data_IF_631997206277
#
_entry.id   IF_631997206277
#
_cell.length_a   1.000
_cell.length_b   1.000
_cell.length_c   1.000
_cell.angle_alpha   90.00
_cell.angle_beta   90.00
_cell.angle_gamma   90.00
#
_symmetry.space_group_name_H-M   'P 1'
#
loop_
_entity.id
_entity.type
_entity.pdbx_description
1 polymer ?
#
# COMPACT_ATOMS: atom_id res chain seq x y z
N UNK A 1 30.48 8.78 -21.24
CA UNK A 1 28.94 8.85 -21.61
C UNK A 1 28.83 7.47 -22.63
N UNK A 2 27.96 7.04 -22.01
CA UNK A 2 27.40 5.10 -22.44
C UNK A 2 25.91 5.05 -21.64
N UNK A 3 25.51 4.62 -22.53
CA UNK A 3 24.71 4.08 -23.76
C UNK A 3 23.41 4.28 -23.43
N UNK A 4 22.25 4.44 -24.58
CA UNK A 4 21.03 4.63 -24.52
C UNK A 4 19.44 3.15 -24.71
N UNK A 5 20.06 2.14 -23.58
CA UNK A 5 19.35 1.37 -23.21
C UNK A 5 18.48 0.65 -22.19
N UNK A 6 18.26 2.47 -21.24
CA UNK A 6 17.48 2.14 -20.34
C UNK A 6 16.39 3.31 -20.37
N UNK A 7 14.97 2.96 -21.15
CA UNK A 7 13.84 3.80 -21.60
C UNK A 7 13.55 4.74 -20.38
N UNK A 8 14.08 4.92 -19.28
CA UNK A 8 13.87 5.63 -17.78
C UNK A 8 13.65 4.36 -17.05
N UNK A 9 13.41 3.13 -17.36
CA UNK A 9 13.40 1.64 -16.10
C UNK A 9 15.19 1.93 -15.76
N UNK A 10 14.88 2.17 -14.61
CA UNK A 10 15.96 2.08 -13.34
C UNK A 10 16.51 0.66 -13.23
N UNK A 11 17.67 0.08 -12.83
CA UNK A 11 18.08 -1.70 -12.85
C UNK A 11 17.16 -1.76 -11.28
N UNK A 12 16.52 -0.73 -10.30
CA UNK A 12 16.14 -1.63 -8.73
C UNK A 12 14.99 -1.48 -8.94
N UNK A 13 14.37 -2.48 -7.94
CA UNK A 13 12.82 -2.36 -8.40
C UNK A 13 11.69 -1.49 -7.51
N UNK A 14 12.23 -0.33 -8.47
CA UNK A 14 11.22 0.93 -8.03
C UNK A 14 9.60 0.66 -8.71
N UNK A 15 8.74 1.83 -8.95
CA UNK A 15 8.07 1.89 -9.71
C UNK A 15 7.84 1.22 -10.70
N UNK A 16 9.03 2.11 -11.75
CA UNK A 16 8.93 2.43 -13.37
C UNK A 16 9.31 0.70 -13.76
N UNK A 17 9.99 0.05 -12.59
CA UNK A 17 10.25 -1.23 -13.19
C UNK A 17 9.20 -2.42 -12.90
N UNK A 18 8.81 -2.36 -11.58
CA UNK A 18 7.46 -2.63 -11.35
C UNK A 18 6.39 -2.66 -12.35
N UNK A 19 6.13 -1.71 -12.74
CA UNK A 19 5.33 -1.13 -14.06
C UNK A 19 5.77 -1.74 -15.16
N UNK A 20 7.18 -1.86 -15.61
CA UNK A 20 7.47 -2.51 -16.98
C UNK A 20 7.07 -3.97 -17.03
N UNK A 21 7.39 -4.43 -15.84
CA UNK A 21 7.31 -6.20 -15.69
C UNK A 21 5.98 -6.43 -15.86
N UNK A 22 5.07 -5.47 -14.99
CA UNK A 22 3.51 -5.96 -14.98
C UNK A 22 2.75 -5.76 -16.65
N UNK A 23 3.16 -4.59 -16.62
CA UNK A 23 3.37 -4.36 -18.18
C UNK A 23 3.78 -5.35 -19.67
N UNK A 24 4.72 -6.18 -19.67
CA UNK A 24 5.25 -6.97 -20.43
C UNK A 24 4.14 -8.46 -19.99
N UNK A 25 3.83 -8.81 -18.60
CA UNK A 25 2.98 -9.81 -18.23
C UNK A 25 1.58 -9.95 -18.55
N UNK A 26 1.26 -8.47 -18.80
CA UNK A 26 -0.12 -8.30 -18.97
C UNK A 26 -0.38 -8.52 -20.70
N UNK A 27 0.86 -7.80 -22.00
CA UNK A 27 1.51 -8.54 -23.06
C UNK A 27 1.63 -10.12 -23.20
N UNK A 28 1.07 -10.64 -22.58
CA UNK A 28 1.94 -12.24 -22.53
C UNK A 28 3.35 -12.31 -23.22
N UNK A 29 4.09 -11.28 -22.62
CA UNK A 29 5.52 -11.53 -23.04
C UNK A 29 6.27 -11.93 -21.80
N UNK A 30 5.86 -13.02 -21.21
CA UNK A 30 6.53 -14.06 -20.22
C UNK A 30 8.02 -13.82 -19.85
N UNK A 31 8.80 -13.87 -21.32
CA UNK A 31 10.00 -14.03 -21.32
C UNK A 31 10.75 -12.67 -21.44
N UNK A 32 9.95 -11.58 -21.91
CA UNK A 32 10.73 -10.38 -21.46
C UNK A 32 10.39 -10.06 -20.17
N UNK A 33 9.51 -10.16 -19.26
CA UNK A 33 9.21 -10.22 -17.78
C UNK A 33 10.47 -10.20 -17.22
N UNK A 34 10.76 -12.13 -17.49
CA UNK A 34 11.39 -12.89 -16.90
C UNK A 34 12.90 -11.96 -16.96
N UNK A 35 13.17 -11.65 -18.19
CA UNK A 35 14.78 -10.62 -18.36
C UNK A 35 14.60 -9.19 -17.72
N UNK A 36 13.58 -8.91 -17.31
CA UNK A 36 13.21 -7.57 -16.37
C UNK A 36 13.65 -8.34 -14.97
N UNK A 37 13.30 -9.29 -14.68
CA UNK A 37 13.16 -9.58 -13.39
C UNK A 37 14.82 -10.11 -12.76
N UNK A 38 15.44 -10.89 -14.45
CA UNK A 38 16.80 -11.69 -13.83
C UNK A 38 17.94 -9.81 -13.84
N UNK A 39 17.60 -8.71 -14.84
CA UNK A 39 18.43 -8.11 -14.72
C UNK A 39 18.20 -6.71 -13.43
N UNK A 40 17.47 -6.84 -12.30
CA UNK A 40 16.85 -6.74 -11.26
C UNK A 40 17.98 -6.52 -10.57
N UNK A 41 18.76 -5.38 -10.12
CA UNK A 41 19.56 -5.42 -8.94
C UNK A 41 18.92 -5.41 -7.52
N UNK A 42 19.42 -6.20 -6.77
CA UNK A 42 19.73 -6.20 -5.52
C UNK A 42 19.36 -4.99 -4.76
N UNK A 43 18.35 -5.07 -4.39
CA UNK A 43 17.69 -3.62 -3.49
C UNK A 43 17.26 -3.86 -2.15
N UNK A 44 16.46 -2.79 -1.27
CA UNK A 44 16.29 -2.74 0.17
C UNK A 44 14.97 -4.21 0.24
N UNK A 45 14.87 -4.57 1.71
CA UNK A 45 14.26 -5.77 1.87
C UNK A 45 12.65 -5.69 1.51
N UNK A 46 12.19 -4.14 0.94
CA UNK A 46 10.94 -4.78 0.55
C UNK A 46 11.37 -4.61 -0.93
N UNK A 47 11.91 -3.95 -2.06
CA UNK A 47 12.33 -4.29 -3.17
C UNK A 47 12.29 -6.00 -3.42
N UNK A 48 13.01 -6.49 -2.89
CA UNK A 48 13.15 -8.28 -2.57
C UNK A 48 11.98 -8.64 -2.80
N UNK A 49 11.47 -8.44 -1.90
CA UNK A 49 9.56 -9.13 -1.47
C UNK A 49 9.25 -8.88 -2.49
N UNK A 50 9.15 -7.55 -3.14
CA UNK A 50 8.07 -7.64 -4.31
C UNK A 50 8.89 -7.85 -6.03
N UNK A 51 10.48 -7.91 -6.07
CA UNK A 51 10.46 -8.70 -7.33
C UNK A 51 10.56 -10.16 -6.50
N UNK A 52 10.66 -10.93 -5.56
CA UNK A 52 10.12 -12.60 -5.49
C UNK A 52 8.46 -12.99 -5.69
N UNK A 53 7.66 -11.68 -5.50
CA UNK A 53 6.26 -11.42 -5.74
C UNK A 53 6.24 -11.84 -7.54
N UNK A 54 6.75 -10.85 -8.13
CA UNK A 54 6.51 -10.49 -9.25
C UNK A 54 7.23 -11.93 -10.44
N UNK A 55 8.48 -12.41 -9.86
CA UNK A 55 9.32 -13.56 -10.16
C UNK A 55 8.13 -14.68 -9.84
N UNK A 56 7.23 -15.12 -9.54
CA UNK A 56 6.46 -16.11 -8.61
C UNK A 56 5.29 -15.98 -9.62
N UNK A 57 4.40 -14.48 -9.90
CA UNK A 57 3.75 -14.17 -11.02
C UNK A 57 4.05 -14.37 -12.65
N UNK A 58 4.54 -14.20 -12.48
CA UNK A 58 5.70 -14.58 -14.26
C UNK A 58 6.08 -15.57 -14.38
N UNK A 59 6.22 -16.64 -13.62
CA UNK A 59 6.19 -17.94 -13.86
C UNK A 59 5.19 -18.37 -13.59
N UNK A 60 4.49 -18.38 -13.00
CA UNK A 60 2.56 -18.79 -13.21
C UNK A 60 2.27 -18.45 -14.13
N UNK A 61 2.57 -17.32 -15.22
CA UNK A 61 1.71 -17.05 -16.34
C UNK A 61 2.75 -17.81 -17.52
N UNK A 62 3.83 -18.14 -17.10
CA UNK A 62 4.82 -18.92 -18.49
C UNK A 62 4.32 -20.28 -18.28
N UNK A 63 3.73 -21.09 -17.13
CA UNK A 63 3.25 -22.33 -16.66
C UNK A 63 4.40 -23.14 -15.57
N UNK A 64 5.51 -22.15 -15.23
CA UNK A 64 6.64 -23.09 -14.93
C UNK A 64 6.34 -23.14 -13.70
N UNK A 65 7.42 -23.85 -12.99
CA UNK A 65 7.23 -24.79 -11.12
C UNK A 65 7.62 -23.21 -10.64
N UNK A 66 6.62 -23.51 -9.43
CA UNK A 66 6.54 -21.96 -8.40
C UNK A 66 7.03 -22.06 -7.14
N UNK A 67 6.97 -23.52 -6.67
CA UNK A 67 7.23 -23.85 -5.23
C UNK A 67 8.08 -23.31 -4.39
N UNK A 68 9.62 -23.68 -5.25
CA UNK A 68 10.79 -22.96 -4.68
C UNK A 68 10.61 -21.48 -4.01
N UNK A 69 10.19 -20.69 -5.41
CA UNK A 69 9.97 -19.40 -5.61
C UNK A 69 8.77 -18.60 -4.68
N UNK A 70 7.62 -19.94 -3.94
CA UNK A 70 7.04 -19.35 -3.36
C UNK A 70 7.47 -19.43 -1.96
N UNK A 71 8.22 -20.63 -1.39
CA UNK A 71 8.64 -20.62 -0.40
C UNK A 71 9.46 -19.19 -0.09
N UNK A 72 10.78 -18.73 -1.04
CA UNK A 72 11.51 -17.81 -0.98
C UNK A 72 10.48 -16.77 -0.76
N UNK A 73 9.73 -16.64 -1.42
CA UNK A 73 8.46 -15.38 -1.31
C UNK A 73 8.02 -14.95 0.25
N UNK A 74 7.45 -15.83 0.68
CA UNK A 74 7.10 -16.19 2.21
C UNK A 74 7.61 -15.96 3.18
N UNK A 75 9.25 -16.54 2.57
CA UNK A 75 10.39 -16.22 3.95
C UNK A 75 10.53 -14.62 3.65
N UNK A 76 10.64 -13.96 2.28
CA UNK A 76 11.19 -12.54 2.09
C UNK A 76 10.02 -11.85 2.58
N UNK A 77 8.51 -11.91 2.98
CA UNK A 77 7.56 -11.34 3.61
C UNK A 77 7.75 -11.70 5.11
N UNK A 78 8.11 -12.41 5.47
CA UNK A 78 8.01 -12.73 6.96
C UNK A 78 8.93 -12.42 7.68
N UNK A 79 9.92 -12.44 6.92
CA UNK A 79 11.37 -11.51 7.73
C UNK A 79 11.86 -10.06 7.76
N UNK A 80 10.09 -9.16 7.01
CA UNK A 80 10.38 -8.05 6.47
C UNK A 80 9.83 -7.65 7.79
N UNK A 81 10.43 -5.93 8.58
CA UNK A 81 9.88 -5.74 9.74
C UNK A 81 8.86 -4.65 9.75
N UNK A 82 8.24 -4.25 10.55
CA UNK A 82 7.28 -3.52 10.12
C UNK A 82 7.79 -2.04 10.32
N UNK A 83 7.55 -1.01 9.35
CA UNK A 83 7.98 -0.05 9.23
C UNK A 83 6.49 1.01 9.24
N UNK A 84 7.33 2.33 10.22
CA UNK A 84 6.23 3.09 10.77
C UNK A 84 6.06 3.58 8.60
N UNK A 85 4.86 4.04 8.44
CA UNK A 85 4.26 4.63 7.51
C UNK A 85 4.22 3.50 6.53
N UNK A 86 4.26 2.30 7.23
CA UNK A 86 4.27 0.95 5.30
C UNK A 86 3.38 0.25 6.07
N UNK A 87 2.53 0.27 6.73
CA UNK A 87 1.41 -0.48 6.86
C UNK A 87 0.58 -0.98 5.97
N UNK A 88 0.08 0.22 5.06
CA UNK A 88 -0.85 -0.41 4.01
C UNK A 88 0.25 -1.00 2.81
N UNK A 89 1.34 -0.77 2.65
CA UNK A 89 1.87 -1.51 1.96
C UNK A 89 2.47 -2.65 2.09
N UNK A 90 2.80 -3.04 3.11
CA UNK A 90 3.04 -4.27 4.49
C UNK A 90 1.49 -5.20 3.77
N UNK A 91 0.54 -4.41 4.19
CA UNK A 91 -0.93 -5.33 3.95
C UNK A 91 -0.92 -5.72 3.01
N UNK A 92 -1.17 -4.89 1.98
CA UNK A 92 -1.25 -5.31 0.13
C UNK A 92 -0.43 -6.10 0.28
N UNK A 93 1.03 -5.92 0.10
CA UNK A 93 1.95 -7.20 -0.17
C UNK A 93 1.70 -8.08 0.41
N UNK A 94 1.08 -8.93 1.42
CA UNK A 94 0.63 -9.86 2.36
C UNK A 94 -0.18 -10.49 1.39
N UNK A 95 -1.48 -9.59 0.98
CA UNK A 95 -2.55 -9.92 0.59
C UNK A 95 -2.05 -10.70 -0.32
N UNK A 96 -1.34 -10.11 -1.39
CA UNK A 96 -0.86 -10.35 -2.90
C UNK A 96 0.05 -11.64 -2.51
N UNK A 97 0.40 -11.82 -1.66
CA UNK A 97 1.47 -13.44 -1.68
C UNK A 97 0.34 -14.17 -0.53
N UNK A 98 -0.95 -13.99 0.00
CA UNK A 98 -1.82 -14.96 -0.13
C UNK A 98 -2.53 -14.84 -1.61
N UNK A 99 -2.85 -14.21 -2.42
CA UNK A 99 -3.04 -14.63 -3.69
C UNK A 99 -2.70 -15.60 -4.88
N UNK A 100 -0.77 -15.37 -4.69
CA UNK A 100 -0.11 -15.71 -4.66
C UNK A 100 0.23 -17.71 -4.62
N UNK A 101 -0.46 -17.80 -3.22
CA UNK A 101 -0.46 -19.12 -2.21
C UNK A 101 -1.77 -19.86 -2.91
N UNK A 102 -2.63 -19.03 -3.18
CA UNK A 102 -3.91 -19.25 -3.95
C UNK A 102 -4.92 -20.43 -3.26
N UNK A 103 -4.48 -21.25 -1.98
CA UNK A 103 -4.97 -22.00 -1.42
C UNK A 103 -5.12 -21.91 0.11
N UNK A 104 -6.53 -21.99 0.78
CA UNK A 104 -6.34 -22.44 1.92
C UNK A 104 -6.26 -23.23 2.78
N UNK A 105 -5.85 -24.26 1.91
CA UNK A 105 -5.16 -25.71 3.37
C UNK A 105 -3.34 -25.54 2.94
N UNK A 106 -2.91 -24.24 2.66
CA UNK A 106 -1.58 -23.76 2.33
C UNK A 106 -1.14 -23.30 4.16
N UNK A 107 -0.08 -24.30 4.76
CA UNK A 107 0.34 -23.82 6.09
C UNK A 107 0.93 -22.39 6.03
N UNK A 108 1.63 -22.17 4.35
CA UNK A 108 2.05 -20.85 4.42
C UNK A 108 1.50 -20.03 4.27
N UNK A 109 -0.05 -19.95 4.07
CA UNK A 109 -1.67 -19.00 3.87
C UNK A 109 -1.77 -18.83 5.34
N UNK A 110 -1.33 -19.44 6.12
CA UNK A 110 -1.98 -19.43 7.98
C UNK A 110 -0.55 -18.84 8.10
N UNK A 111 0.32 -19.03 7.84
CA UNK A 111 1.44 -17.92 8.36
C UNK A 111 1.31 -16.38 7.90
N UNK A 112 0.87 -16.25 6.64
CA UNK A 112 0.68 -14.58 5.95
C UNK A 112 -0.51 -14.22 6.85
N UNK A 113 -1.36 -15.29 7.03
CA UNK A 113 -2.87 -14.43 8.01
C UNK A 113 -2.63 -14.20 9.33
N UNK A 114 -1.43 -15.24 10.44
CA UNK A 114 -1.39 -14.60 11.14
C UNK A 114 0.03 -13.15 11.42
N UNK A 115 0.53 -13.68 10.17
CA UNK A 115 1.56 -12.11 10.01
C UNK A 115 0.87 -11.03 9.80
N UNK A 116 -0.05 -11.08 8.81
CA UNK A 116 -1.08 -9.61 9.06
C UNK A 116 -1.62 -9.41 9.95
N UNK A 117 -2.75 -10.53 10.48
CA UNK A 117 -3.31 -10.15 11.54
C UNK A 117 -2.34 -9.45 12.48
N UNK A 118 -1.46 -10.21 13.14
CA UNK A 118 -0.40 -9.61 14.06
C UNK A 118 0.34 -8.21 13.57
N UNK A 119 0.56 -7.47 12.56
CA UNK A 119 1.14 -6.44 11.44
C UNK A 119 -0.20 -5.48 11.87
N UNK A 120 -1.28 -5.61 11.93
CA UNK A 120 -2.53 -4.97 11.60
C UNK A 120 -2.46 -4.52 13.10
N UNK A 121 -2.71 -5.42 14.01
CA UNK A 121 -2.99 -5.41 15.74
C UNK A 121 -2.18 -4.12 16.14
N UNK A 122 -0.41 -4.85 15.82
CA UNK A 122 0.02 -4.01 16.24
C UNK A 122 0.25 -2.65 15.90
N UNK A 123 -0.17 -2.24 15.11
CA UNK A 123 -0.56 -0.80 14.53
C UNK A 123 -1.36 -0.55 14.62
N UNK A 124 -2.41 -0.86 15.31
CA UNK A 124 -3.61 -0.41 15.20
C UNK A 124 -4.50 0.13 14.23
N UNK A 125 -3.83 -0.35 13.23
CA UNK A 125 -4.49 0.25 11.51
C UNK A 125 -5.77 0.16 11.39
N UNK A 126 -6.89 0.45 11.31
CA UNK A 126 -8.03 0.53 10.56
C UNK A 126 -8.20 0.21 9.51
N UNK A 127 -7.60 0.84 8.64
CA UNK A 127 -7.79 0.41 7.48
C UNK A 127 -7.25 -0.59 6.65
N UNK A 128 -5.73 -1.56 7.43
CA UNK A 128 -5.02 -2.09 7.12
C UNK A 128 -6.06 -4.17 7.68
N UNK A 129 -7.20 -3.56 8.67
CA UNK A 129 -7.95 -4.25 9.25
C UNK A 129 -8.89 -4.42 8.24
N UNK A 130 -9.69 -3.22 7.91
CA UNK A 130 -10.61 -3.21 6.66
C UNK A 130 -9.72 -3.39 5.07
N UNK A 131 -8.85 -3.83 4.64
CA UNK A 131 -8.11 -4.81 3.48
C UNK A 131 -8.22 -6.15 3.90
N UNK A 132 -8.06 -6.31 5.08
CA UNK A 132 -7.84 -7.81 6.02
C UNK A 132 -9.11 -8.54 5.41
N UNK A 133 -10.29 -7.98 6.10
CA UNK A 133 -11.36 -8.05 6.18
C UNK A 133 -12.15 -7.97 5.05
N UNK A 134 -11.65 -7.41 4.06
CA UNK A 134 -12.10 -7.83 1.91
C UNK A 134 -11.53 -8.59 1.47
N UNK A 135 -10.40 -8.98 2.20
CA UNK A 135 -9.75 -10.41 1.08
C UNK A 135 -10.37 -11.90 1.72
N UNK A 136 -10.97 -12.87 0.31
CA UNK A 136 -11.79 -13.95 0.82
C UNK A 136 -10.85 -14.66 1.29
N UNK A 137 -9.19 -15.01 1.05
CA UNK A 137 -8.60 -15.89 1.47
C UNK A 137 -8.06 -15.73 2.87
N UNK A 138 -8.31 -14.24 3.28
CA UNK A 138 -7.84 -13.98 4.97
C UNK A 138 -9.37 -14.31 5.82
N UNK A 139 -10.25 -14.34 4.90
CA UNK A 139 -11.59 -14.71 6.02
C UNK A 139 -12.02 -15.63 6.13
N UNK A 140 -11.45 -16.85 4.97
CA UNK A 140 -11.57 -17.98 5.13
C UNK A 140 -10.64 -18.47 6.31
N UNK A 141 -9.29 -18.35 5.99
CA UNK A 141 -8.09 -18.83 6.80
C UNK A 141 -8.07 -18.66 7.90
N UNK A 142 -8.38 -17.04 8.49
CA UNK A 142 -8.33 -16.57 9.79
C UNK A 142 -9.34 -17.09 10.83
N UNK A 143 -8.78 -17.19 12.13
CA UNK A 143 -9.36 -17.71 13.05
C UNK A 143 -10.36 -16.63 13.51
N UNK A 144 -11.97 -17.21 14.25
CA UNK A 144 -12.43 -15.78 14.48
C UNK A 144 -12.32 -15.24 15.39
N UNK A 145 -11.73 -15.09 16.34
CA UNK A 145 -10.79 -14.57 17.00
C UNK A 145 -10.04 -13.35 16.91
N UNK A 146 -9.25 -13.43 15.25
CA UNK A 146 -8.51 -12.67 14.35
C UNK A 146 -9.40 -11.98 13.77
N UNK A 147 -10.81 -12.27 13.09
CA UNK A 147 -11.50 -11.30 12.39
C UNK A 147 -12.38 -10.76 13.29
N UNK A 148 -12.61 -11.15 14.59
CA UNK A 148 -13.00 -9.90 15.38
C UNK A 148 -12.37 -9.10 15.66
N UNK A 149 -11.18 -8.75 16.22
CA UNK A 149 -10.25 -8.00 16.47
C UNK A 149 -9.96 -7.20 15.19
N UNK A 150 -9.49 -7.70 13.97
CA UNK A 150 -9.66 -6.77 13.20
C UNK A 150 -10.99 -5.33 12.72
N UNK A 151 -12.13 -6.92 13.25
CA UNK A 151 -13.69 -6.24 12.73
C UNK A 151 -13.72 -4.98 14.38
N UNK A 152 -12.78 -5.43 14.92
CA UNK A 152 -13.16 -4.34 16.46
C UNK A 152 -12.01 -2.92 16.40
N UNK A 153 -10.92 -3.20 15.13
CA UNK A 153 -9.91 -1.64 14.96
C UNK A 153 -11.11 -0.95 13.91
N UNK A 154 -11.49 -2.00 12.49
CA UNK A 154 -12.80 -1.23 11.55
C UNK A 154 -13.29 0.20 13.01
N UNK A 155 -14.15 -0.72 13.45
CA UNK A 155 -15.03 -0.04 14.20
C UNK A 155 -14.52 1.29 15.55
N UNK A 156 -13.59 0.86 15.95
CA UNK A 156 -12.42 2.12 16.88
C UNK A 156 -11.98 3.35 16.21
N UNK A 157 -12.02 2.84 14.90
CA UNK A 157 -11.68 3.69 13.79
C UNK A 157 -12.43 4.64 13.12
N UNK A 158 -13.65 4.43 13.66
CA UNK A 158 -15.19 4.33 12.95
C UNK A 158 -15.02 4.46 11.35
N UNK A 159 -14.79 3.23 10.75
CA UNK A 159 -14.64 3.22 9.00
C UNK A 159 -15.42 2.69 8.55
N UNK A 160 -16.34 2.67 7.58
CA UNK A 160 -17.11 2.04 7.40
C UNK A 160 -19.12 2.77 7.66
N UNK A 161 -18.90 3.84 8.61
CA UNK A 161 -19.84 4.29 9.48
C UNK A 161 -20.78 5.31 8.66
N UNK A 162 -20.11 6.23 8.09
CA UNK A 162 -20.33 7.02 7.11
C UNK A 162 -21.65 7.81 7.37
N UNK A 163 -20.93 8.04 9.08
CA UNK A 163 -21.59 9.29 9.92
C UNK A 163 -20.78 10.04 10.80
N UNK A 164 -20.65 10.95 11.00
CA UNK A 164 -19.93 11.77 11.46
C UNK A 164 -21.34 12.22 12.65
N UNK A 165 -20.76 11.95 13.95
CA UNK A 165 -21.45 12.60 14.87
C UNK A 165 -21.93 13.73 14.63
N UNK A 166 -22.81 14.37 15.40
CA UNK A 166 -24.00 15.59 15.30
C UNK A 166 -22.87 16.77 15.91
N UNK A 167 -22.44 16.64 16.95
CA UNK A 167 -21.19 16.97 18.06
C UNK A 167 -19.94 17.48 16.98
N UNK A 168 -19.27 16.35 16.28
CA UNK A 168 -17.92 16.70 15.76
C UNK A 168 -18.51 17.29 14.63
N UNK A 169 -19.58 17.18 13.79
CA UNK A 169 -20.26 17.83 12.78
C UNK A 169 -19.76 19.27 12.86
N UNK A 170 -21.14 19.71 13.97
CA UNK A 170 -21.00 20.97 14.69
C UNK A 170 -19.21 21.35 14.51
N UNK A 171 -18.34 20.73 15.29
CA UNK A 171 -17.20 21.58 15.56
C UNK A 171 -16.98 22.07 14.20
N UNK A 172 -16.31 20.66 13.52
CA UNK A 172 -15.74 20.98 12.13
C UNK A 172 -16.31 22.14 11.40
N UNK A 173 -17.82 21.77 11.49
CA UNK A 173 -18.33 23.34 10.39
C UNK A 173 -17.33 24.66 11.02
N UNK A 174 -17.67 24.71 12.22
CA UNK A 174 -17.29 25.72 13.08
C UNK A 174 -16.01 26.52 12.52
N UNK A 175 -15.08 25.01 12.24
CA UNK A 175 -13.96 25.28 12.40
C UNK A 175 -13.45 25.47 11.05
N UNK A 176 -14.45 25.27 9.86
CA UNK A 176 -14.38 25.48 8.88
C UNK A 176 -14.64 27.07 8.39
N UNK A 177 -15.62 27.29 9.18
CA UNK A 177 -16.28 28.93 8.86
C UNK A 177 -15.38 29.93 9.33
N UNK A 178 -14.45 29.55 10.71
CA UNK A 178 -13.44 30.39 10.94
C UNK A 178 -12.12 30.70 9.99
N UNK A 179 -11.58 29.45 9.54
CA UNK A 179 -10.59 29.09 8.50
C UNK A 179 -11.03 29.97 7.48
N UNK A 180 -12.13 29.81 6.79
CA UNK A 180 -12.98 30.55 5.30
C UNK A 180 -13.06 32.06 6.13
N UNK A 181 -13.34 32.75 7.01
CA UNK A 181 -13.28 34.05 7.35
C UNK A 181 -12.27 34.54 7.09
N UNK A 182 -10.87 33.74 7.76
CA UNK A 182 -9.47 34.52 8.16
C UNK A 182 -8.95 34.40 6.68
N UNK A 183 -9.16 33.35 5.49
CA UNK A 183 -8.89 33.28 4.02
C UNK A 183 -9.54 34.12 3.46
N UNK A 184 -10.36 34.40 3.46
CA UNK A 184 -11.18 35.54 2.93
C UNK A 184 -11.03 37.04 3.29
N UNK A 185 -10.71 37.55 4.85
CA UNK A 185 -10.01 38.48 5.13
C UNK A 185 -8.34 38.94 5.29
N UNK A 186 -7.93 37.67 4.39
CA UNK A 186 -6.56 38.13 4.19
C UNK A 186 -6.59 38.59 2.74
N UNK A 187 -7.29 38.21 2.15
CA UNK A 187 -7.67 38.48 0.49
C UNK A 187 -7.62 39.98 0.58
N UNK A 188 -9.41 40.09 1.53
CA UNK A 188 -9.39 41.99 1.81
C UNK A 188 -8.18 42.61 1.98
N UNK A 189 -7.53 42.46 2.80
CA UNK A 189 -6.48 43.11 3.26
C UNK A 189 -5.32 43.59 2.36
N UNK A 190 -5.06 42.45 1.72
CA UNK A 190 -3.74 42.22 0.24
C UNK A 190 -4.80 43.35 -0.84
N UNK A 191 -5.68 43.50 -0.99
CA UNK A 191 -6.80 44.27 -2.08
C UNK A 191 -6.63 45.72 -1.76
N UNK A 192 -5.99 46.61 -0.82
CA UNK A 192 -5.98 47.72 -0.38
C UNK A 192 -4.95 48.65 -1.31
N UNK A 193 -4.79 48.82 -2.56
CA UNK A 193 -3.69 50.02 -3.10
C UNK A 193 -4.35 51.41 -2.97
N UNK A 194 -3.80 52.15 -1.69
CA UNK A 194 -4.62 53.57 -1.53
C UNK A 194 -4.30 54.03 0.13
N UNK A 195 -3.19 53.61 0.14
CA UNK A 195 -2.57 55.06 1.41
C UNK A 195 -1.59 55.82 0.95
N UNK A 196 -2.13 56.96 0.18
CA UNK A 196 -2.03 58.45 -0.23
C UNK A 196 -1.92 59.39 1.02
N UNK A 197 -0.32 59.42 1.47
CA UNK A 197 0.03 60.17 1.93
C UNK A 197 -0.60 61.96 1.65
N UNK A 198 -0.99 63.14 2.47
CA UNK A 198 -1.04 64.11 1.87
C UNK A 198 0.32 64.90 2.09
N UNK A 199 0.67 65.41 1.35
CA UNK A 199 1.90 66.19 1.97
C UNK A 199 1.59 67.56 2.61
N UNK A 200 1.96 68.13 3.47
CA UNK A 200 2.29 69.21 4.09
C UNK A 200 2.80 70.34 4.05
N UNK A 201 2.51 71.31 3.12
CA UNK A 201 3.38 72.32 3.18
C UNK A 201 3.57 72.98 4.14
#
# INVERSE_FOLDING_TARGET
MHNEAHHGIGQRMLDGRQVAVLATLVANDTAGAAGLLADTLPGDPWEQAVTACLTVLCRRDAGQPIDGHLADLVTAYSRRKAEPGMTVFDTRLGLTVLDTLGSADSSAAHRIVEDLHRRTTDAEDGYAARESLAHPLFTEIATDRQVQDCRALVRACALGTGILPDELRRELTAALRASDSVIRGSFTLSSDPGRTQPLRA
#
